data_IF_449845684049
#
_entry.id   IF_449845684049
#
_cell.length_a   1.000
_cell.length_b   1.000
_cell.length_c   1.000
_cell.angle_alpha   90.00
_cell.angle_beta   90.00
_cell.angle_gamma   90.00
#
_symmetry.space_group_name_H-M   'P 1'
#
loop_
_entity.id
_entity.type
_entity.pdbx_description
1 polymer ?
#
# COMPACT_ATOMS: atom_id res chain seq x y z
N UNK A 1 48.20 -64.00 -20.88
CA UNK A 1 47.67 -62.65 -20.89
C UNK A 1 47.76 -61.81 -19.14
N UNK A 2 48.20 -60.62 -19.40
CA UNK A 2 48.50 -59.48 -17.80
C UNK A 2 47.01 -58.21 -18.32
N UNK A 3 46.77 -58.41 -17.22
CA UNK A 3 45.36 -57.54 -17.14
C UNK A 3 45.60 -56.62 -16.11
N UNK A 4 45.22 -55.05 -16.17
CA UNK A 4 45.20 -54.22 -15.36
C UNK A 4 44.00 -53.24 -15.54
N UNK A 5 43.41 -52.97 -14.42
CA UNK A 5 41.81 -52.26 -13.99
C UNK A 5 42.59 -50.48 -13.87
N UNK A 6 42.47 -49.79 -14.50
CA UNK A 6 42.06 -48.21 -14.14
C UNK A 6 40.63 -47.69 -13.61
N UNK A 7 40.05 -47.27 -12.68
CA UNK A 7 39.28 -46.70 -12.05
C UNK A 7 39.55 -45.08 -12.15
N UNK A 8 38.61 -44.20 -13.62
CA UNK A 8 38.80 -43.25 -13.92
C UNK A 8 38.66 -42.45 -12.77
N UNK A 9 39.83 -41.47 -12.07
CA UNK A 9 39.75 -40.35 -11.22
C UNK A 9 39.29 -38.99 -11.58
N UNK A 10 39.06 -38.27 -10.86
CA UNK A 10 38.42 -37.01 -10.98
C UNK A 10 39.67 -35.71 -11.44
N UNK A 11 40.48 -36.39 -11.56
CA UNK A 11 42.31 -36.21 -11.99
C UNK A 11 42.58 -36.63 -13.52
N UNK A 12 41.68 -37.80 -13.39
CA UNK A 12 41.73 -37.96 -15.15
C UNK A 12 40.87 -37.14 -15.96
N UNK A 13 39.58 -36.97 -15.58
CA UNK A 13 38.45 -36.27 -16.19
C UNK A 13 39.08 -34.73 -16.10
N UNK A 14 39.33 -34.25 -15.35
CA UNK A 14 40.21 -33.13 -15.39
C UNK A 14 41.11 -32.85 -16.26
N UNK A 15 41.95 -33.90 -16.14
CA UNK A 15 42.91 -33.81 -17.77
C UNK A 15 42.60 -34.00 -18.59
N UNK A 16 41.04 -34.53 -19.43
CA UNK A 16 40.32 -34.69 -20.38
C UNK A 16 40.95 -36.57 -20.95
N UNK A 17 42.36 -36.83 -20.74
CA UNK A 17 42.90 -38.38 -21.06
C UNK A 17 43.50 -38.54 -19.74
N UNK A 18 43.75 -40.07 -20.39
CA UNK A 18 44.69 -41.07 -19.27
C UNK A 18 45.56 -41.67 -20.44
N UNK A 19 46.92 -41.18 -19.69
CA UNK A 19 47.96 -41.93 -20.49
C UNK A 19 48.14 -43.09 -20.07
N UNK A 20 48.09 -44.61 -20.41
CA UNK A 20 49.04 -45.98 -20.16
C UNK A 20 50.10 -45.91 -21.08
N UNK A 21 51.08 -46.72 -20.16
CA UNK A 21 51.91 -47.08 -20.86
C UNK A 21 52.61 -48.39 -20.20
N UNK A 22 52.55 -49.90 -21.09
CA UNK A 22 52.93 -50.72 -19.94
C UNK A 22 54.59 -51.24 -21.10
N UNK A 23 55.25 -51.72 -19.99
CA UNK A 23 56.43 -52.35 -20.51
C UNK A 23 56.83 -53.79 -20.09
N UNK A 24 57.04 -54.29 -21.08
CA UNK A 24 57.61 -56.00 -20.71
C UNK A 24 59.24 -56.27 -20.78
N UNK A 25 59.48 -56.92 -19.60
CA UNK A 25 61.21 -57.49 -19.42
C UNK A 25 61.05 -58.81 -19.69
N UNK A 26 62.21 -59.14 -20.10
CA UNK A 26 62.53 -60.66 -20.67
C UNK A 26 64.21 -60.73 -20.30
N UNK A 27 64.46 -61.98 -20.14
CA UNK A 27 65.78 -62.43 -20.60
C UNK A 27 66.12 -63.79 -21.35
N UNK A 28 66.76 -63.10 -22.40
CA UNK A 28 67.52 -64.34 -23.08
C UNK A 28 68.69 -64.99 -22.97
N UNK A 29 69.05 -65.99 -23.63
CA UNK A 29 70.95 -66.52 -23.64
C UNK A 29 71.67 -65.14 -23.72
N UNK A 30 71.56 -64.44 -24.49
CA UNK A 30 72.04 -63.34 -24.67
C UNK A 30 72.01 -61.93 -24.15
N UNK A 31 71.25 -62.06 -23.08
CA UNK A 31 70.70 -60.80 -21.75
C UNK A 31 69.46 -60.17 -22.06
N UNK A 32 69.14 -59.27 -21.49
CA UNK A 32 67.48 -58.65 -20.83
C UNK A 32 67.31 -58.33 -22.40
N UNK A 33 66.11 -58.32 -22.50
CA UNK A 33 65.39 -57.64 -23.50
C UNK A 33 64.11 -57.02 -23.24
N UNK A 34 63.90 -55.58 -23.63
CA UNK A 34 62.30 -55.09 -22.81
C UNK A 34 61.56 -54.32 -24.38
N UNK A 35 60.13 -54.48 -23.84
CA UNK A 35 59.07 -53.70 -25.25
C UNK A 35 57.89 -53.37 -24.60
N UNK A 36 57.54 -52.14 -24.69
CA UNK A 36 56.57 -51.56 -24.48
C UNK A 36 55.55 -51.10 -25.62
N UNK A 37 54.68 -50.81 -25.10
CA UNK A 37 53.28 -50.50 -26.00
C UNK A 37 52.61 -49.22 -24.67
N UNK A 38 51.98 -48.84 -25.68
CA UNK A 38 50.91 -47.13 -24.89
C UNK A 38 49.83 -47.51 -25.40
N UNK A 39 48.83 -46.45 -24.91
CA UNK A 39 47.34 -46.43 -25.03
C UNK A 39 47.26 -44.81 -24.33
N UNK A 40 46.38 -43.68 -25.29
CA UNK A 40 45.60 -42.99 -24.75
C UNK A 40 44.19 -42.93 -24.92
N UNK A 41 43.78 -42.21 -24.22
CA UNK A 41 42.25 -42.69 -23.81
C UNK A 41 41.77 -41.34 -23.34
N UNK A 42 40.95 -40.82 -24.27
CA UNK A 42 40.57 -39.30 -24.22
C UNK A 42 39.10 -39.45 -23.63
N UNK A 43 38.82 -38.61 -22.61
CA UNK A 43 37.76 -38.51 -22.09
C UNK A 43 36.84 -37.28 -22.78
N UNK A 44 35.35 -37.36 -22.48
CA UNK A 44 34.73 -36.05 -23.09
C UNK A 44 34.50 -35.36 -21.96
N UNK A 45 34.36 -33.96 -21.22
CA UNK A 45 33.91 -33.75 -20.34
C UNK A 45 32.74 -32.67 -20.97
N UNK A 46 31.76 -32.71 -19.78
CA UNK A 46 30.80 -31.60 -19.80
C UNK A 46 30.46 -30.58 -18.60
N UNK A 47 31.49 -29.77 -18.97
CA UNK A 47 31.58 -28.73 -18.07
C UNK A 47 29.72 -27.94 -18.07
N UNK A 48 29.67 -27.99 -17.04
CA UNK A 48 28.46 -27.16 -16.75
C UNK A 48 28.24 -26.43 -15.20
N UNK A 49 27.47 -24.99 -15.34
CA UNK A 49 27.31 -24.69 -14.19
C UNK A 49 25.80 -24.14 -14.30
N UNK A 50 25.71 -23.89 -12.72
CA UNK A 50 23.94 -23.43 -12.62
C UNK A 50 23.87 -22.17 -11.85
N UNK A 51 23.42 -21.28 -12.25
CA UNK A 51 23.22 -20.33 -10.97
C UNK A 51 21.57 -19.75 -10.45
N UNK A 52 21.59 -19.88 -9.43
CA UNK A 52 20.40 -19.23 -8.58
C UNK A 52 20.41 -18.29 -7.97
N UNK A 53 19.82 -17.25 -8.76
CA UNK A 53 19.56 -15.85 -7.99
C UNK A 53 18.48 -15.41 -6.77
N UNK A 54 18.45 -15.13 -6.01
CA UNK A 54 17.59 -14.60 -5.32
C UNK A 54 17.71 -13.31 -4.36
N UNK A 55 16.71 -12.39 -3.99
CA UNK A 55 16.77 -11.92 -3.24
C UNK A 55 16.38 -12.08 -2.00
N UNK A 56 16.44 -11.20 -1.16
CA UNK A 56 16.40 -10.71 0.41
C UNK A 56 15.12 -10.15 0.42
N UNK A 57 14.37 -9.64 -0.19
CA UNK A 57 13.73 -8.38 0.11
C UNK A 57 12.50 -8.88 -0.76
N UNK A 58 11.45 -9.11 -0.83
CA UNK A 58 10.15 -9.50 -1.55
C UNK A 58 9.62 -7.65 -2.23
N UNK A 59 9.41 -6.87 -1.61
CA UNK A 59 9.07 -5.84 -2.01
C UNK A 59 9.79 -4.59 -1.78
N UNK A 60 9.64 -3.35 -2.14
CA UNK A 60 10.37 -1.92 -1.67
C UNK A 60 9.04 -0.88 -1.43
N UNK A 61 9.76 0.46 -0.72
CA UNK A 61 8.30 1.14 -0.63
C UNK A 61 8.96 2.48 -0.85
N UNK A 62 10.45 2.63 -0.86
CA UNK A 62 11.32 4.26 -1.28
C UNK A 62 12.38 4.22 -1.67
N UNK A 63 12.86 5.51 -1.90
CA UNK A 63 14.46 5.76 -2.79
C UNK A 63 15.28 5.40 -1.79
N UNK A 64 16.41 4.41 -1.79
CA UNK A 64 17.26 4.43 -1.16
C UNK A 64 17.11 3.10 0.13
N UNK A 65 16.07 2.42 -0.45
CA UNK A 65 16.08 0.75 0.22
C UNK A 65 16.90 0.10 -0.28
N UNK A 66 17.49 -0.89 0.11
CA UNK A 66 18.59 -1.67 -0.31
C UNK A 66 18.30 -3.41 -0.40
N UNK A 67 18.25 -3.85 -1.77
CA UNK A 67 18.09 -4.93 -2.16
C UNK A 67 19.16 -5.37 -1.89
N UNK A 68 18.64 -7.13 -1.26
CA UNK A 68 20.23 -7.72 -0.92
C UNK A 68 20.40 -9.32 -2.06
N UNK A 69 21.65 -9.24 -2.99
CA UNK A 69 20.91 -10.16 -3.84
C UNK A 69 22.38 -11.72 -3.26
N UNK A 70 22.07 -13.06 -3.30
CA UNK A 70 22.72 -13.80 -3.29
C UNK A 70 22.73 -14.73 -4.77
N UNK A 71 23.85 -15.44 -5.09
CA UNK A 71 24.06 -16.42 -5.92
C UNK A 71 24.49 -17.31 -5.72
N UNK A 72 23.95 -17.92 -6.03
CA UNK A 72 24.38 -19.63 -5.82
C UNK A 72 24.74 -19.98 -6.86
N UNK A 73 25.91 -20.40 -7.04
CA UNK A 73 26.33 -20.75 -8.68
C UNK A 73 27.13 -22.19 -7.97
N UNK A 74 26.56 -23.35 -8.76
CA UNK A 74 26.78 -24.70 -8.54
C UNK A 74 27.12 -25.41 -9.92
N UNK A 75 28.49 -26.37 -9.20
CA UNK A 75 28.91 -26.95 -10.51
C UNK A 75 28.38 -28.02 -10.64
N UNK A 76 27.79 -28.30 -11.80
CA UNK A 76 26.78 -29.79 -11.79
C UNK A 76 27.49 -30.41 -13.45
N UNK A 77 28.94 -30.10 -13.88
CA UNK A 77 29.39 -30.92 -14.93
C UNK A 77 30.22 -31.80 -14.38
N UNK A 78 31.07 -32.44 -15.00
CA UNK A 78 31.86 -33.41 -14.79
C UNK A 78 33.63 -33.28 -13.79
N UNK A 79 33.65 -31.93 -14.51
CA UNK A 79 35.10 -30.97 -14.36
C UNK A 79 35.02 -30.19 -13.32
N UNK A 80 36.07 -30.18 -12.74
CA UNK A 80 36.55 -29.08 -11.58
C UNK A 80 36.94 -28.20 -12.64
N UNK A 81 36.56 -26.91 -11.27
CA UNK A 81 36.62 -25.34 -11.71
C UNK A 81 38.31 -24.85 -11.25
N UNK A 82 38.77 -24.23 -11.70
CA UNK A 82 40.27 -23.87 -10.60
C UNK A 82 39.78 -22.06 -10.11
N UNK A 83 38.68 -21.50 -10.64
CA UNK A 83 38.10 -20.27 -10.30
C UNK A 83 38.76 -19.41 -11.16
N UNK A 84 38.87 -17.97 -10.96
CA UNK A 84 37.92 -17.49 -10.19
C UNK A 84 36.49 -17.55 -10.52
N UNK A 85 35.53 -17.65 -9.65
CA UNK A 85 34.02 -17.41 -10.14
C UNK A 85 33.85 -16.08 -10.13
N UNK A 86 32.78 -15.41 -11.35
CA UNK A 86 32.73 -14.09 -10.75
C UNK A 86 31.55 -14.23 -11.67
N UNK A 87 30.50 -12.87 -11.42
CA UNK A 87 28.65 -12.84 -11.39
C UNK A 87 29.03 -11.50 -12.11
N UNK A 88 28.10 -11.08 -12.96
CA UNK A 88 28.18 -9.65 -13.85
C UNK A 88 26.58 -10.11 -14.01
N UNK A 89 25.82 -8.43 -13.02
CA UNK A 89 24.83 -8.02 -12.81
C UNK A 89 24.49 -6.61 -13.53
N UNK A 90 23.14 -6.89 -13.91
CA UNK A 90 22.67 -5.34 -14.93
C UNK A 90 22.65 -4.58 -13.89
N UNK A 91 22.25 -4.91 -12.81
CA UNK A 91 21.91 -3.93 -11.73
C UNK A 91 22.78 -3.46 -10.63
N UNK A 92 24.08 -4.22 -10.13
CA UNK A 92 24.56 -4.62 -9.01
C UNK A 92 26.10 -3.98 -10.02
N UNK A 93 26.95 -3.79 -8.95
CA UNK A 93 28.56 -3.62 -9.48
C UNK A 93 29.18 -4.03 -8.67
N UNK A 94 29.03 -4.50 -7.75
CA UNK A 94 30.26 -4.34 -6.10
C UNK A 94 29.81 -6.05 -6.04
N UNK A 95 29.89 -7.03 -6.93
CA UNK A 95 29.56 -8.59 -6.69
C UNK A 95 30.89 -9.00 -5.93
N UNK A 96 30.58 -9.83 -4.99
CA UNK A 96 31.62 -10.24 -4.67
C UNK A 96 31.66 -11.94 -4.00
N UNK A 97 32.41 -13.02 -4.86
CA UNK A 97 32.81 -14.05 -4.45
C UNK A 97 33.76 -14.67 -3.40
N UNK A 98 33.74 -15.51 -2.34
CA UNK A 98 34.78 -16.11 -2.12
C UNK A 98 35.45 -16.55 -2.77
N UNK A 99 36.73 -16.90 -2.68
CA UNK A 99 37.63 -17.81 -3.18
C UNK A 99 37.16 -19.18 -3.33
N UNK A 100 37.85 -19.62 -4.43
CA UNK A 100 37.11 -20.93 -4.59
C UNK A 100 38.02 -22.02 -3.38
N UNK A 101 39.38 -21.47 -2.66
CA UNK A 101 40.46 -22.26 -1.79
C UNK A 101 39.55 -22.11 -0.88
N UNK A 102 37.93 -21.72 -0.36
CA UNK A 102 37.27 -21.80 0.83
C UNK A 102 35.95 -22.30 0.86
N UNK A 103 35.24 -22.94 -0.67
CA UNK A 103 34.62 -23.55 -0.39
C UNK A 103 34.61 -25.00 -0.50
N UNK A 104 33.43 -25.82 -0.52
CA UNK A 104 33.97 -27.37 -0.74
C UNK A 104 35.36 -28.14 0.15
N UNK A 105 35.88 -28.92 -0.67
CA UNK A 105 36.67 -29.41 -0.05
C UNK A 105 38.13 -28.46 0.56
N UNK A 106 38.22 -27.00 -0.24
CA UNK A 106 39.10 -26.52 0.09
C UNK A 106 40.43 -26.47 -0.95
N UNK A 107 40.37 -27.10 -1.74
CA UNK A 107 41.50 -28.09 -2.76
C UNK A 107 41.95 -26.50 -3.50
N UNK A 108 41.01 -25.58 -3.73
CA UNK A 108 41.11 -24.99 -4.95
C UNK A 108 40.31 -25.03 -5.85
N UNK A 109 39.52 -25.13 -5.82
CA UNK A 109 38.68 -25.87 -7.26
C UNK A 109 37.13 -26.19 -6.83
N UNK A 110 36.29 -25.63 -7.72
CA UNK A 110 34.65 -25.84 -7.73
C UNK A 110 34.92 -27.11 -8.11
N UNK A 111 34.79 -28.34 -7.31
CA UNK A 111 34.36 -29.55 -7.81
C UNK A 111 32.80 -29.84 -8.50
N UNK A 112 32.95 -31.08 -9.08
CA UNK A 112 31.23 -31.59 -9.47
C UNK A 112 30.51 -31.61 -7.95
N UNK A 113 29.71 -30.86 -7.93
CA UNK A 113 28.35 -30.77 -6.96
C UNK A 113 28.77 -29.95 -5.93
N UNK A 114 29.64 -28.97 -5.90
CA UNK A 114 30.17 -27.90 -4.96
C UNK A 114 29.51 -26.79 -5.71
N UNK A 115 29.27 -25.35 -4.38
CA UNK A 115 28.74 -24.93 -5.16
C UNK A 115 29.40 -23.20 -4.09
N UNK A 116 29.31 -22.48 -4.75
CA UNK A 116 29.81 -20.65 -4.20
C UNK A 116 28.82 -20.23 -3.75
N UNK A 117 28.23 -19.18 -3.25
CA UNK A 117 27.37 -17.94 -2.97
C UNK A 117 28.55 -16.70 -3.04
N UNK A 118 28.13 -16.03 -3.94
CA UNK A 118 28.28 -14.50 -3.99
C UNK A 118 27.53 -13.62 -3.88
N UNK A 119 27.57 -12.60 -3.42
CA UNK A 119 26.65 -11.55 -2.76
C UNK A 119 26.60 -10.34 -3.68
N UNK A 120 25.95 -9.31 -3.87
CA UNK A 120 25.69 -7.96 -4.26
C UNK A 120 24.63 -7.06 -3.49
N UNK A 121 24.78 -5.85 -3.24
CA UNK A 121 23.34 -4.89 -3.51
C UNK A 121 23.41 -4.27 -4.29
N UNK A 122 21.87 -3.61 -3.96
CA UNK A 122 21.42 -2.85 -4.99
C UNK A 122 20.40 -1.57 -4.76
N UNK A 123 20.95 -0.33 -4.73
CA UNK A 123 19.81 0.77 -4.12
C UNK A 123 19.27 1.33 -5.10
N UNK A 124 17.40 1.02 -4.34
CA UNK A 124 16.50 1.41 -5.03
C UNK A 124 16.32 2.78 -5.13
N UNK A 125 16.12 3.06 -6.97
CA UNK A 125 16.26 4.53 -7.22
C UNK A 125 15.07 5.37 -7.56
N UNK A 126 14.63 6.27 -8.26
CA UNK A 126 13.65 6.82 -7.90
C UNK A 126 12.90 6.46 -9.38
N UNK A 127 13.86 6.29 -10.54
CA UNK A 127 13.09 5.46 -11.53
C UNK A 127 12.49 3.78 -11.41
N UNK A 128 13.36 3.29 -10.67
CA UNK A 128 12.54 2.03 -10.16
C UNK A 128 11.91 2.02 -9.40
N UNK A 129 11.34 3.03 -8.59
CA UNK A 129 10.14 3.52 -7.50
C UNK A 129 9.11 4.21 -8.65
N UNK A 130 9.09 4.66 -10.04
CA UNK A 130 8.33 5.38 -10.73
C UNK A 130 7.74 3.63 -11.32
N UNK A 131 9.08 2.79 -12.02
CA UNK A 131 8.79 2.03 -12.66
C UNK A 131 8.01 0.55 -11.95
N UNK A 132 7.79 0.92 -10.59
CA UNK A 132 6.50 -0.27 -9.65
C UNK A 132 7.70 -1.54 -9.43
N UNK A 133 8.87 -1.81 -9.99
CA UNK A 133 9.39 -3.51 -10.08
C UNK A 133 11.05 -3.08 -10.68
N UNK A 134 12.08 -3.71 -9.75
CA UNK A 134 12.96 -4.18 -10.54
C UNK A 134 13.12 -5.60 -10.81
N UNK A 135 13.43 -5.80 -11.99
CA UNK A 135 14.05 -7.17 -12.40
C UNK A 135 15.16 -6.78 -12.44
N UNK A 136 15.88 -7.46 -12.07
CA UNK A 136 17.49 -7.68 -12.06
C UNK A 136 18.13 -9.46 -12.96
N UNK A 137 19.01 -9.56 -13.68
CA UNK A 137 19.63 -10.12 -14.28
C UNK A 137 21.04 -10.69 -14.05
N UNK A 138 21.22 -11.75 -14.05
CA UNK A 138 22.67 -12.28 -13.87
C UNK A 138 23.48 -13.30 -14.16
N UNK A 139 24.40 -12.88 -14.73
CA UNK A 139 25.00 -14.13 -14.73
C UNK A 139 27.02 -14.48 -14.46
N UNK A 140 26.55 -15.98 -14.06
CA UNK A 140 27.69 -16.67 -13.19
C UNK A 140 28.94 -17.13 -14.42
N UNK A 141 30.34 -16.78 -13.90
CA UNK A 141 31.27 -17.26 -15.09
C UNK A 141 32.19 -17.79 -14.13
N UNK A 142 33.01 -19.26 -14.60
CA UNK A 142 34.00 -19.64 -14.10
C UNK A 142 34.93 -20.76 -15.04
N UNK A 143 35.97 -20.36 -15.55
CA UNK A 143 36.67 -21.53 -16.55
C UNK A 143 36.19 -21.02 -17.92
N UNK A 144 35.97 -22.19 -18.32
CA UNK A 144 35.68 -22.48 -20.04
C UNK A 144 34.05 -22.81 -20.21
N UNK A 145 33.45 -22.88 -18.80
CA UNK A 145 31.79 -23.03 -18.42
C UNK A 145 31.22 -22.34 -19.52
N UNK A 146 29.92 -22.63 -20.20
CA UNK A 146 28.84 -21.74 -20.36
C UNK A 146 28.27 -21.06 -19.66
N UNK A 147 28.29 -19.69 -19.92
CA UNK A 147 27.46 -18.99 -17.99
C UNK A 147 25.99 -19.08 -18.11
N UNK A 148 25.57 -19.50 -17.16
CA UNK A 148 24.18 -19.97 -16.86
C UNK A 148 23.52 -18.09 -16.71
N UNK A 149 22.59 -18.00 -16.81
CA UNK A 149 21.97 -16.44 -16.23
C UNK A 149 20.83 -16.91 -15.55
N UNK A 150 20.22 -15.94 -14.41
CA UNK A 150 19.12 -16.02 -14.08
C UNK A 150 18.74 -15.08 -13.46
N UNK A 151 17.50 -14.79 -13.40
CA UNK A 151 16.43 -13.41 -12.72
C UNK A 151 15.74 -13.72 -11.90
N UNK A 152 15.68 -12.35 -11.26
CA UNK A 152 14.77 -12.14 -10.30
C UNK A 152 13.64 -10.99 -9.81
N UNK A 153 13.06 -10.82 -9.94
CA UNK A 153 12.16 -9.78 -10.07
C UNK A 153 11.25 -9.06 -8.59
N UNK A 154 11.68 -7.91 -8.30
CA UNK A 154 11.27 -7.56 -7.21
C UNK A 154 10.20 -6.06 -7.16
N UNK A 155 9.17 -6.14 -6.22
CA UNK A 155 8.20 -4.97 -6.34
C UNK A 155 8.10 -4.03 -5.95
N UNK A 156 7.60 -2.98 -6.03
CA UNK A 156 7.59 -1.57 -5.31
C UNK A 156 5.72 -2.09 -4.72
N UNK A 157 5.76 -1.68 -3.60
CA UNK A 157 4.79 -1.83 -2.36
C UNK A 157 3.76 -1.01 -2.82
N UNK A 158 2.46 -1.56 -3.21
CA UNK A 158 1.45 -0.24 -3.97
C UNK A 158 0.84 0.35 -3.01
N UNK A 159 0.33 1.78 -3.36
CA UNK A 159 -0.04 2.68 -2.09
C UNK A 159 -1.66 2.17 -1.49
N UNK A 160 -1.63 2.75 -0.18
CA UNK A 160 -3.21 2.28 0.21
C UNK A 160 -3.44 4.28 0.40
N UNK A 161 -5.03 3.81 0.78
CA UNK A 161 -5.85 5.44 0.39
C UNK A 161 -6.88 4.51 1.70
N UNK A 162 -7.20 5.59 2.79
CA UNK A 162 -8.29 5.12 3.56
C UNK A 162 -8.99 6.71 3.71
N UNK A 163 -10.10 6.23 3.25
CA UNK A 163 -10.63 7.17 3.66
C UNK A 163 -11.65 7.08 4.96
N UNK A 164 -11.89 8.76 5.74
CA UNK A 164 -12.32 8.85 7.26
C UNK A 164 -13.46 9.65 7.09
N UNK A 165 -14.73 9.11 7.90
CA UNK A 165 -15.74 10.02 7.93
C UNK A 165 -15.96 10.20 9.30
N UNK A 166 -16.19 11.39 9.84
CA UNK A 166 -16.84 11.54 11.13
C UNK A 166 -18.49 12.35 10.38
N UNK A 167 -19.49 11.83 11.79
CA UNK A 167 -20.45 12.56 11.50
C UNK A 167 -21.21 12.89 12.66
N UNK A 168 -21.24 14.59 12.99
CA UNK A 168 -21.83 15.12 14.27
C UNK A 168 -23.48 15.38 14.03
N UNK A 169 -24.01 15.44 15.34
CA UNK A 169 -24.89 15.37 15.59
C UNK A 169 -25.69 16.13 16.80
N UNK A 170 -25.36 17.23 16.82
CA UNK A 170 -25.33 18.15 17.70
C UNK A 170 -26.63 18.95 17.98
N UNK A 171 -27.44 18.91 16.81
CA UNK A 171 -28.46 19.72 16.67
C UNK A 171 -29.96 18.76 16.12
N UNK A 172 -29.60 17.36 16.54
CA UNK A 172 -30.95 16.61 16.34
C UNK A 172 -30.69 15.63 15.30
N UNK A 173 -29.64 15.62 14.64
CA UNK A 173 -29.36 14.50 13.52
C UNK A 173 -29.39 13.41 14.23
N UNK A 174 -29.56 12.24 13.52
CA UNK A 174 -29.56 10.63 13.68
C UNK A 174 -28.48 10.06 12.63
N UNK A 175 -27.97 10.31 11.30
CA UNK A 175 -27.42 9.80 10.51
C UNK A 175 -26.20 8.98 10.80
N UNK A 176 -25.91 7.55 10.67
CA UNK A 176 -24.32 7.48 10.69
C UNK A 176 -23.69 7.63 10.00
N UNK A 177 -21.98 7.16 10.09
CA UNK A 177 -21.17 6.96 9.23
C UNK A 177 -21.39 6.31 7.76
N UNK A 178 -22.58 5.34 7.77
CA UNK A 178 -22.71 4.40 6.59
C UNK A 178 -24.01 5.25 5.77
N UNK A 179 -24.70 6.16 6.37
CA UNK A 179 -25.62 7.21 5.64
C UNK A 179 -24.97 7.97 4.42
N UNK A 180 -23.53 8.42 4.77
CA UNK A 180 -22.65 9.01 3.88
C UNK A 180 -21.90 8.04 3.17
N UNK A 181 -22.00 7.43 2.07
CA UNK A 181 -21.41 6.84 1.16
C UNK A 181 -20.37 7.43 0.73
N UNK A 182 -19.23 6.88 0.61
CA UNK A 182 -17.87 7.16 0.27
C UNK A 182 -17.31 6.54 -1.01
N UNK A 183 -16.55 7.29 -1.99
CA UNK A 183 -15.97 6.68 -2.99
C UNK A 183 -14.94 7.43 -3.07
N UNK A 184 -14.05 6.63 -4.04
CA UNK A 184 -12.63 6.70 -4.83
C UNK A 184 -13.07 6.78 -6.15
N UNK A 185 -13.17 7.82 -7.07
CA UNK A 185 -12.97 7.80 -8.38
C UNK A 185 -14.89 6.72 -8.94
N UNK A 186 -15.29 7.34 -7.81
CA UNK A 186 -16.52 6.87 -7.95
C UNK A 186 -16.76 5.54 -7.69
N UNK A 187 -15.56 4.46 -6.98
CA UNK A 187 -15.86 3.39 -6.63
C UNK A 187 -15.81 3.30 -5.01
N UNK A 188 -17.24 2.41 -4.97
CA UNK A 188 -17.89 2.76 -3.50
C UNK A 188 -16.55 2.43 -2.46
N UNK A 189 -16.72 2.57 -1.23
CA UNK A 189 -15.01 2.53 -0.36
C UNK A 189 -16.20 2.32 1.24
N UNK A 190 -15.51 1.77 2.24
CA UNK A 190 -15.55 1.58 3.64
C UNK A 190 -15.26 2.60 4.54
N UNK A 191 -15.80 3.60 5.30
CA UNK A 191 -14.84 4.51 6.11
C UNK A 191 -13.65 3.74 7.03
N UNK A 192 -12.48 4.47 7.31
CA UNK A 192 -11.71 3.33 7.77
C UNK A 192 -11.00 2.22 7.57
N UNK A 193 -11.16 1.96 6.31
CA UNK A 193 -11.11 0.86 5.65
C UNK A 193 -9.94 0.78 4.41
N UNK A 194 -8.43 0.55 4.25
CA UNK A 194 -7.40 0.48 3.62
C UNK A 194 -7.57 0.05 2.73
N UNK A 195 -7.80 0.97 1.33
CA UNK A 195 -7.84 0.73 -0.07
C UNK A 195 -6.16 0.14 -0.72
N UNK A 196 -6.19 -0.60 -1.35
CA UNK A 196 -5.07 -0.96 -2.48
C UNK A 196 -5.11 -0.14 -3.64
N UNK A 197 -4.62 0.80 -3.90
CA UNK A 197 -4.35 1.41 -5.26
C UNK A 197 -3.16 1.57 -6.19
N UNK A 198 -3.44 1.95 -7.60
CA UNK A 198 -2.53 2.00 -8.08
C UNK A 198 -1.41 3.18 -8.21
N UNK A 199 0.10 3.42 -8.16
CA UNK A 199 1.14 4.36 -7.86
C UNK A 199 0.61 5.69 -9.11
N UNK A 200 1.04 6.83 -8.75
CA UNK A 200 1.30 7.61 -9.95
C UNK A 200 0.14 8.06 -10.76
N UNK A 201 -1.41 7.55 -10.17
CA UNK A 201 -2.52 7.99 -10.56
C UNK A 201 -3.27 9.25 -9.79
N UNK A 202 -3.70 10.39 -9.92
CA UNK A 202 -5.03 11.12 -9.25
C UNK A 202 -6.21 10.09 -8.81
N UNK A 203 -6.10 10.39 -7.46
CA UNK A 203 -7.66 9.62 -7.10
C UNK A 203 -8.50 10.89 -6.31
N UNK A 204 -9.91 10.78 -6.74
CA UNK A 204 -10.59 11.98 -6.35
C UNK A 204 -11.38 11.09 -5.43
N UNK A 205 -11.61 11.53 -3.91
CA UNK A 205 -12.15 11.18 -2.62
C UNK A 205 -13.78 11.56 -3.18
N UNK A 206 -14.97 11.28 -3.01
CA UNK A 206 -16.04 11.58 -2.78
C UNK A 206 -17.05 10.73 -1.73
N UNK A 207 -17.78 12.21 -1.53
CA UNK A 207 -19.31 11.44 -0.63
C UNK A 207 -20.95 12.21 -1.31
N UNK A 208 -21.73 11.33 -0.85
CA UNK A 208 -22.82 11.59 -1.18
C UNK A 208 -23.82 12.69 -0.10
N UNK A 209 -23.70 13.21 -0.46
CA UNK A 209 -24.42 14.67 0.14
C UNK A 209 -25.74 14.22 0.64
N UNK A 210 -26.37 14.81 1.59
CA UNK A 210 -27.16 15.18 2.51
C UNK A 210 -28.00 16.61 2.72
N UNK A 211 -29.14 16.49 2.13
CA UNK A 211 -29.84 17.91 3.11
C UNK A 211 -29.63 18.73 3.88
N UNK A 212 -29.87 17.90 5.11
CA UNK A 212 -30.06 17.93 6.43
C UNK A 212 -28.64 18.40 7.16
N UNK A 213 -27.21 17.97 6.48
CA UNK A 213 -26.06 18.09 6.91
C UNK A 213 -25.23 18.77 6.30
N UNK A 214 -24.34 19.47 6.41
CA UNK A 214 -23.09 19.94 5.77
C UNK A 214 -21.66 19.35 6.35
N UNK A 215 -21.41 19.17 4.70
CA UNK A 215 -19.85 18.71 4.78
C UNK A 215 -18.75 20.11 4.74
N UNK A 216 -17.87 19.27 5.62
CA UNK A 216 -16.30 19.90 5.55
C UNK A 216 -15.93 19.54 4.26
N UNK A 217 -15.03 20.28 3.68
CA UNK A 217 -13.51 20.20 2.99
C UNK A 217 -13.38 18.78 3.37
N UNK A 218 -12.43 18.27 2.36
CA UNK A 218 -12.13 17.19 2.38
C UNK A 218 -10.57 17.64 3.14
N UNK A 219 -9.68 16.56 3.74
CA UNK A 219 -8.52 17.39 4.81
C UNK A 219 -7.75 16.02 4.87
N UNK A 220 -6.73 15.87 5.85
CA UNK A 220 -5.99 15.11 6.09
C UNK A 220 -5.20 14.61 5.05
N UNK A 221 -4.60 13.52 4.13
CA UNK A 221 -3.47 13.69 3.15
C UNK A 221 -4.10 14.32 1.51
N UNK A 222 -5.50 14.54 1.50
CA UNK A 222 -6.59 14.78 0.66
C UNK A 222 -5.81 16.57 0.73
N UNK A 223 -6.68 16.77 -0.64
CA UNK A 223 -6.45 18.33 -0.72
C UNK A 223 -7.74 18.70 -0.76
N UNK A 224 -8.52 19.86 -0.68
CA UNK A 224 -10.15 20.47 0.25
C UNK A 224 -11.01 20.08 -0.75
N UNK A 225 -10.75 19.79 -2.12
CA UNK A 225 -11.61 19.08 -3.61
C UNK A 225 -11.79 17.29 -3.13
N UNK A 226 -11.24 17.02 -2.78
CA UNK A 226 -11.01 15.26 -2.02
C UNK A 226 -9.76 14.80 -3.12
N UNK A 227 -9.18 15.40 -3.85
CA UNK A 227 -7.99 14.78 -4.58
C UNK A 227 -6.51 14.88 -4.31
N UNK A 228 -6.06 13.85 -4.60
CA UNK A 228 -4.68 13.00 -3.92
C UNK A 228 -4.03 12.44 -5.46
N UNK A 229 -2.86 12.58 -5.49
CA UNK A 229 -1.73 11.83 -6.67
C UNK A 229 -1.02 10.85 -5.17
N UNK A 230 -1.43 9.23 -5.17
CA UNK A 230 -0.12 8.37 -4.62
C UNK A 230 0.26 8.03 -5.28
N UNK A 231 1.76 7.63 -4.67
CA UNK A 231 3.07 7.31 -5.13
C UNK A 231 3.31 6.27 -4.43
N UNK A 232 3.77 5.32 -5.03
CA UNK A 232 4.36 3.90 -4.63
C UNK A 232 4.96 4.09 -3.07
N UNK A 233 4.75 2.86 -2.14
CA UNK A 233 4.74 2.74 -0.95
C UNK A 233 4.03 3.80 0.17
N UNK A 234 2.81 4.41 -0.23
CA UNK A 234 2.26 5.58 0.40
C UNK A 234 1.13 4.82 0.88
N UNK A 235 0.41 5.45 2.31
CA UNK A 235 -0.21 4.90 3.19
C UNK A 235 -0.90 6.02 3.56
N UNK A 236 -1.77 6.36 3.08
CA UNK A 236 -2.69 7.94 2.87
C UNK A 236 -4.03 7.71 3.66
N UNK A 237 -4.03 8.58 4.80
CA UNK A 237 -5.69 9.00 5.00
C UNK A 237 -6.37 10.33 4.62
N UNK A 238 -7.38 10.54 4.08
CA UNK A 238 -8.48 11.39 3.77
C UNK A 238 -9.68 11.65 4.78
N UNK A 239 -9.71 12.58 5.21
CA UNK A 239 -10.86 12.73 6.30
C UNK A 239 -11.86 13.99 5.94
N UNK A 240 -13.00 13.21 6.32
CA UNK A 240 -14.60 14.58 5.92
C UNK A 240 -15.51 13.76 7.34
N UNK A 241 -15.91 15.53 7.54
CA UNK A 241 -16.65 15.66 8.30
C UNK A 241 -17.56 16.08 7.74
N UNK A 242 -19.20 15.65 8.37
CA UNK A 242 -20.61 15.78 7.78
C UNK A 242 -21.37 16.09 9.50
N UNK A 243 -21.91 17.76 9.88
CA UNK A 243 -22.31 18.04 10.95
C UNK A 243 -24.02 18.33 10.00
N UNK A 244 -24.91 18.17 11.18
CA UNK A 244 -26.03 18.09 11.08
C UNK A 244 -26.53 19.59 11.04
N UNK A 245 -27.16 19.98 10.29
CA UNK A 245 -27.74 21.68 10.55
C UNK A 245 -28.72 21.63 11.04
N UNK A 246 -28.20 22.78 12.30
CA UNK A 246 -29.46 23.51 13.42
C UNK A 246 -30.53 24.28 12.37
N UNK A 247 -31.18 24.71 13.38
CA UNK A 247 -32.63 24.83 12.88
C UNK A 247 -33.13 26.51 14.02
N UNK A 248 -33.65 26.97 12.95
CA UNK A 248 -33.86 28.23 13.42
C UNK A 248 -35.89 28.70 13.45
N UNK A 249 -36.10 28.99 14.77
CA UNK A 249 -37.56 29.53 15.03
C UNK A 249 -38.05 31.06 15.57
N UNK A 250 -38.05 31.68 14.76
CA UNK A 250 -38.43 33.53 14.74
C UNK A 250 -40.10 33.15 15.19
N UNK A 251 -40.35 33.52 16.47
CA UNK A 251 -41.52 34.25 16.96
C UNK A 251 -41.91 35.80 16.21
N UNK A 252 -43.29 36.01 15.81
CA UNK A 252 -43.38 37.65 15.45
C UNK A 252 -44.85 38.17 16.05
N UNK A 253 -44.58 38.71 16.48
CA UNK A 253 -45.63 39.51 17.93
C UNK A 253 -46.33 41.04 17.03
N UNK A 254 -47.34 40.96 16.58
CA UNK A 254 -48.35 42.23 16.37
C UNK A 254 -49.10 42.11 17.29
N UNK A 255 -49.11 44.24 17.89
CA UNK A 255 -50.50 44.26 18.83
C UNK A 255 -51.39 45.20 17.93
N UNK A 256 -52.42 45.09 18.03
CA UNK A 256 -53.13 46.09 17.42
C UNK A 256 -53.77 47.21 18.42
N UNK A 257 -53.95 48.70 18.27
CA UNK A 257 -54.24 49.30 19.39
C UNK A 257 -55.82 50.19 18.47
N UNK A 258 -56.23 49.34 17.78
CA UNK A 258 -57.40 49.86 17.07
C UNK A 258 -58.78 50.57 17.87
N UNK A 259 -58.81 49.68 19.32
CA UNK A 259 -59.80 50.23 20.33
C UNK A 259 -59.32 51.00 21.38
N UNK A 260 -58.37 51.82 21.15
CA UNK A 260 -57.71 52.58 21.82
C UNK A 260 -56.84 52.01 23.13
N UNK A 261 -56.35 50.94 22.42
CA UNK A 261 -54.91 50.37 23.86
C UNK A 261 -53.70 51.42 23.20
N UNK A 262 -53.42 50.59 24.56
CA UNK A 262 -51.99 51.49 24.34
C UNK A 262 -50.01 50.49 24.53
N UNK A 263 -50.93 49.23 24.64
CA UNK A 263 -49.81 48.14 24.86
C UNK A 263 -48.54 48.03 23.69
N UNK A 264 -47.58 47.74 24.26
CA UNK A 264 -46.63 47.47 22.99
C UNK A 264 -46.36 45.77 22.97
N UNK A 265 -45.15 45.48 22.10
CA UNK A 265 -44.75 44.25 21.51
C UNK A 265 -44.51 43.28 22.83
N UNK A 266 -43.92 44.16 23.89
CA UNK A 266 -42.89 43.76 24.98
C UNK A 266 -43.74 43.92 26.26
N UNK A 267 -45.08 43.97 26.07
CA UNK A 267 -46.04 43.52 27.31
C UNK A 267 -46.60 42.35 26.81
N UNK A 268 -46.23 41.76 26.13
CA UNK A 268 -46.81 40.20 25.76
C UNK A 268 -45.16 39.47 25.29
N UNK A 269 -44.79 38.79 26.20
CA UNK A 269 -44.04 38.16 26.24
C UNK A 269 -44.00 36.82 25.74
N UNK A 270 -42.91 36.77 24.65
CA UNK A 270 -42.88 35.27 23.87
C UNK A 270 -42.21 34.10 24.71
N UNK A 271 -42.70 32.97 24.51
CA UNK A 271 -41.84 31.88 24.95
C UNK A 271 -41.99 30.58 23.86
N UNK A 272 -40.81 30.04 23.83
CA UNK A 272 -40.74 28.25 23.32
C UNK A 272 -40.50 27.62 24.17
N UNK A 273 -41.35 26.60 24.45
CA UNK A 273 -41.26 25.08 25.44
C UNK A 273 -40.98 25.70 26.88
N UNK A 274 -41.62 27.27 26.99
CA UNK A 274 -41.49 28.53 28.38
C UNK A 274 -40.56 28.75 28.46
N UNK A 275 -39.01 29.03 27.21
CA UNK A 275 -38.55 29.75 27.47
C UNK A 275 -38.29 30.42 26.91
N UNK A 276 -38.18 32.27 27.46
CA UNK A 276 -38.64 33.58 26.94
C UNK A 276 -37.35 33.62 25.54
N UNK A 277 -38.35 34.11 24.22
CA UNK A 277 -37.95 34.59 23.19
C UNK A 277 -38.51 36.42 23.35
N UNK A 278 -37.29 36.85 22.37
CA UNK A 278 -37.44 37.86 21.46
C UNK A 278 -38.11 37.62 20.43
N UNK A 279 -39.59 38.84 20.02
CA UNK A 279 -39.95 38.25 18.83
C UNK A 279 -39.10 38.88 17.56
N UNK A 280 -39.57 38.80 16.90
CA UNK A 280 -38.39 39.15 15.43
C UNK A 280 -37.21 38.30 15.48
N UNK A 281 -36.27 37.85 16.71
CA UNK A 281 -35.28 37.39 16.88
C UNK A 281 -35.34 35.56 16.41
N UNK A 282 -34.40 35.33 15.76
CA UNK A 282 -34.52 33.78 15.35
C UNK A 282 -33.82 33.39 16.93
N UNK A 283 -34.52 31.97 17.26
CA UNK A 283 -33.50 30.88 18.21
C UNK A 283 -33.33 30.08 17.36
N UNK A 284 -31.70 29.36 17.67
CA UNK A 284 -31.66 28.15 17.33
C UNK A 284 -32.48 27.18 18.27
N UNK A 285 -32.79 26.15 17.55
CA UNK A 285 -33.33 25.16 18.34
C UNK A 285 -32.75 23.27 17.54
N UNK A 286 -33.18 22.65 18.35
CA UNK A 286 -32.75 20.84 17.87
C UNK A 286 -33.79 20.82 17.17
N UNK A 287 -33.06 20.21 15.71
CA UNK A 287 -34.51 19.08 14.93
C UNK A 287 -35.15 18.54 15.27
N UNK A 288 -36.27 17.26 15.06
CA UNK A 288 -37.20 16.26 15.66
C UNK A 288 -37.65 16.42 16.84
N UNK A 289 -37.70 17.94 17.41
CA UNK A 289 -38.17 18.19 18.28
C UNK A 289 -39.34 18.76 18.37
N UNK A 290 -40.67 18.46 18.98
CA UNK A 290 -41.99 19.33 19.34
C UNK A 290 -41.84 20.23 19.94
N UNK A 291 -41.94 21.68 19.45
CA UNK A 291 -42.03 23.25 20.30
C UNK A 291 -43.08 23.83 20.32
N UNK A 292 -43.83 24.37 21.17
CA UNK A 292 -44.88 25.14 21.61
C UNK A 292 -44.57 26.22 21.80
N UNK A 293 -44.61 27.16 20.99
CA UNK A 293 -45.04 29.11 20.81
C UNK A 293 -45.90 29.35 22.29
N UNK A 294 -45.40 29.71 22.82
CA UNK A 294 -46.82 30.37 24.29
C UNK A 294 -46.85 31.83 24.08
N UNK A 295 -47.77 32.73 24.59
CA UNK A 295 -47.66 34.00 25.35
C UNK A 295 -48.10 34.24 26.60
N UNK A 296 -47.99 35.08 26.83
CA UNK A 296 -48.66 35.90 28.39
C UNK A 296 -50.03 36.82 27.87
N UNK A 297 -51.33 35.96 28.44
CA UNK A 297 -52.19 36.79 28.16
C UNK A 297 -52.35 37.75 29.34
N UNK A 298 -52.98 39.31 28.01
CA UNK A 298 -53.13 40.30 29.11
C UNK A 298 -55.04 40.61 28.91
N UNK A 299 -55.69 40.77 30.13
CA UNK A 299 -56.85 40.91 30.00
C UNK A 299 -57.79 41.67 29.16
N UNK A 300 -56.79 42.80 28.68
CA UNK A 300 -57.75 44.22 27.76
C UNK A 300 -57.01 43.42 26.18
N UNK A 301 -56.82 42.49 26.06
CA UNK A 301 -56.25 42.08 24.56
C UNK A 301 -56.37 40.73 24.49
N UNK A 302 -57.28 40.04 23.27
CA UNK A 302 -57.78 38.82 22.71
C UNK A 302 -56.75 38.64 21.87
N UNK A 303 -55.92 37.13 22.08
CA UNK A 303 -55.25 36.48 21.09
C UNK A 303 -55.37 35.92 20.45
N UNK A 304 -55.24 36.04 18.97
CA UNK A 304 -55.45 35.03 17.50
C UNK A 304 -54.89 33.86 18.15
N UNK A 305 -55.64 32.99 17.26
CA UNK A 305 -54.66 31.28 17.39
C UNK A 305 -53.04 31.86 16.33
N UNK A 306 -52.45 30.96 16.99
CA UNK A 306 -50.69 30.98 16.34
C UNK A 306 -51.14 30.84 14.88
N UNK A 307 -50.07 31.81 13.85
CA UNK A 307 -50.04 31.40 12.23
C UNK A 307 -48.90 30.97 11.77
N UNK A 308 -48.59 31.43 10.57
CA UNK A 308 -47.47 31.26 10.00
C UNK A 308 -46.89 29.35 9.73
N UNK A 309 -45.67 29.54 9.90
CA UNK A 309 -45.42 27.60 10.31
C UNK A 309 -46.12 26.96 11.74
N UNK A 310 -46.26 28.01 12.54
CA UNK A 310 -46.95 27.04 13.30
C UNK A 310 -48.36 26.36 13.80
N UNK A 311 -48.67 25.23 14.18
CA UNK A 311 -50.34 25.41 13.81
C UNK A 311 -50.87 26.27 14.94
N UNK A 312 -52.07 26.32 15.21
CA UNK A 312 -53.11 27.08 15.61
C UNK A 312 -53.18 26.85 16.81
N UNK A 313 -52.57 25.75 17.51
CA UNK A 313 -52.40 25.71 18.95
C UNK A 313 -50.78 25.88 19.53
N UNK A 314 -49.97 26.74 18.62
CA UNK A 314 -48.85 27.48 18.87
C UNK A 314 -47.66 26.40 18.73
N UNK A 315 -47.76 24.57 18.44
CA UNK A 315 -47.24 23.57 18.29
C UNK A 315 -46.69 23.97 16.38
N UNK A 316 -45.16 23.63 16.48
CA UNK A 316 -44.25 22.98 15.69
C UNK A 316 -43.53 22.27 15.79
N UNK A 317 -42.65 21.04 15.17
CA UNK A 317 -41.87 20.20 14.57
C UNK A 317 -40.58 21.03 13.88
N UNK A 318 -39.33 21.03 14.25
CA UNK A 318 -38.56 21.25 13.19
C UNK A 318 -37.94 20.18 12.76
N UNK A 319 -37.58 20.12 11.12
CA UNK A 319 -36.60 19.91 10.52
C UNK A 319 -35.41 20.55 10.40
N UNK A 320 -34.28 19.29 10.44
CA UNK A 320 -32.96 19.90 10.03
C UNK A 320 -32.87 20.86 9.29
N UNK A 321 -31.72 22.28 9.54
CA UNK A 321 -31.86 23.44 8.73
C UNK A 321 -33.41 23.90 8.67
N UNK A 322 -34.18 23.83 9.12
CA UNK A 322 -35.42 24.70 9.25
C UNK A 322 -35.56 26.06 9.60
N UNK A 323 -35.82 26.88 8.70
CA UNK A 323 -35.76 28.27 9.35
C UNK A 323 -37.50 28.98 9.57
N UNK A 324 -38.07 28.72 10.05
CA UNK A 324 -39.49 29.00 10.17
C UNK A 324 -39.81 29.94 10.92
N UNK A 325 -40.94 30.61 10.68
CA UNK A 325 -41.73 31.56 11.37
C UNK A 325 -43.34 31.71 11.82
N UNK A 326 -43.04 31.53 13.46
CA UNK A 326 -44.81 31.68 13.59
C UNK A 326 -45.27 32.90 13.98
N UNK A 327 -46.58 33.39 13.55
CA UNK A 327 -46.85 34.79 14.11
C UNK A 327 -48.04 34.45 15.01
N UNK A 328 -48.29 35.75 16.06
CA UNK A 328 -49.31 36.00 16.59
C UNK A 328 -49.99 37.17 16.79
N UNK A 329 -51.01 37.63 16.45
CA UNK A 329 -51.52 39.13 17.19
C UNK A 329 -52.87 39.34 18.35
N UNK A 330 -52.79 40.26 19.04
CA UNK A 330 -53.56 40.45 19.92
C UNK A 330 -53.82 41.73 19.95
#
# INVERSE_FOLDING_TARGET
TCTATHVVLQSDMNAGSIYNKVTVNGVTPVGPVSASDDLTVTLIQHPKLTLHKSAAETIYSAVGNVLHYSYLVKNEGDVSFAGPVTVADDKSSDETCPAVTTVGNGDGFLDPGEAITCTATYTITQADLNAGSVTNVASASVGSATPPTDTVTVNAQPPKLTLVKTVINDNGGTKQVADFPLFVNGSPVTSGVANTLSANVLYTATETSDPGYTASPWGGDCAANGTITLVWGDNKTCTIKNDDKGTKLTLIKTVINDNGGTKQIADFPLFVNGSPVTSGVATTLSASVLYTATETSDPGYTASAWGGDCAADGTITMALGDNKTCTISN
#
